data_IF_535029698630
#
_entry.id   IF_535029698630
#
_cell.length_a   1.000
_cell.length_b   1.000
_cell.length_c   1.000
_cell.angle_alpha   90.00
_cell.angle_beta   90.00
_cell.angle_gamma   90.00
#
_symmetry.space_group_name_H-M   'P 1'
#
loop_
_entity.id
_entity.type
_entity.pdbx_description
1 polymer ?
#
# COMPACT_ATOMS: atom_id res chain seq x y z
N UNK A 1 10.71 13.93 -28.48
CA UNK A 1 11.71 14.83 -28.16
C UNK A 1 12.47 14.54 -27.20
N UNK A 2 14.10 13.91 -26.38
CA UNK A 2 14.53 13.94 -25.26
C UNK A 2 14.62 15.03 -24.74
N UNK A 3 14.21 15.18 -23.60
CA UNK A 3 14.90 16.60 -22.48
C UNK A 3 15.56 15.39 -21.56
N UNK A 4 16.90 15.98 -22.06
CA UNK A 4 17.89 15.80 -20.55
C UNK A 4 17.80 16.59 -19.19
N UNK A 5 17.17 16.44 -18.14
CA UNK A 5 17.22 17.12 -16.95
C UNK A 5 18.51 16.66 -16.35
N UNK A 6 19.75 17.52 -16.77
CA UNK A 6 20.82 17.62 -15.73
C UNK A 6 20.12 17.84 -14.35
N UNK A 7 20.45 17.31 -12.93
CA UNK A 7 20.30 17.83 -11.46
C UNK A 7 21.69 17.47 -10.56
N UNK A 8 21.67 19.18 -10.71
CA UNK A 8 22.79 18.94 -9.36
C UNK A 8 22.82 18.27 -8.22
N UNK A 9 24.19 18.29 -7.49
CA UNK A 9 23.62 17.50 -6.50
C UNK A 9 23.61 18.38 -5.24
N UNK A 10 22.90 18.52 -4.17
CA UNK A 10 22.78 18.90 -3.03
C UNK A 10 22.34 18.05 -2.08
N UNK A 11 22.89 17.04 -0.70
CA UNK A 11 22.63 17.14 0.41
C UNK A 11 21.53 15.45 0.54
N UNK A 12 21.99 14.36 0.02
CA UNK A 12 21.66 13.57 1.05
C UNK A 12 19.94 12.72 0.57
N UNK A 13 19.40 12.37 -0.26
CA UNK A 13 18.47 11.86 -0.69
C UNK A 13 18.48 10.55 -1.66
N UNK A 14 19.19 9.58 -2.13
CA UNK A 14 19.10 8.80 -3.44
C UNK A 14 18.10 9.00 -4.29
N UNK A 15 18.15 9.62 -5.08
CA UNK A 15 17.18 10.02 -6.16
C UNK A 15 17.43 9.19 -7.42
N UNK A 16 16.17 8.10 -6.97
CA UNK A 16 16.43 6.99 -8.05
C UNK A 16 16.29 7.91 -9.38
N UNK A 17 17.10 7.87 -10.54
CA UNK A 17 17.05 8.46 -11.80
C UNK A 17 16.21 7.60 -12.21
N UNK A 18 15.24 8.14 -12.52
CA UNK A 18 14.21 7.53 -13.74
C UNK A 18 14.63 7.79 -15.17
N UNK A 19 14.37 7.05 -15.64
CA UNK A 19 14.36 6.86 -17.22
C UNK A 19 13.13 7.66 -17.48
N UNK A 20 12.86 7.91 -18.83
CA UNK A 20 11.76 8.40 -18.99
C UNK A 20 10.46 7.66 -19.28
N UNK A 21 9.49 8.08 -18.65
CA UNK A 21 8.52 6.90 -18.41
C UNK A 21 8.20 6.52 -19.87
N UNK A 22 7.70 5.26 -20.11
CA UNK A 22 7.68 4.46 -20.89
C UNK A 22 5.92 4.14 -20.81
N UNK A 23 5.43 4.69 -22.17
CA UNK A 23 4.02 4.00 -22.06
C UNK A 23 3.51 2.81 -22.87
N UNK A 24 2.16 2.44 -21.95
CA UNK A 24 1.02 1.69 -22.75
C UNK A 24 0.03 2.14 -22.71
N UNK A 25 -1.13 1.55 -23.21
CA UNK A 25 -2.50 1.70 -23.18
C UNK A 25 -2.71 2.21 -21.94
N UNK A 26 -3.20 1.40 -21.01
CA UNK A 26 -3.70 1.47 -19.44
C UNK A 26 -2.46 2.04 -18.28
N UNK A 27 -1.14 1.94 -18.41
CA UNK A 27 -0.28 2.07 -17.81
C UNK A 27 0.86 3.44 -18.18
N UNK A 28 1.35 4.22 -17.54
CA UNK A 28 2.94 4.78 -17.03
C UNK A 28 3.68 3.99 -16.70
N UNK A 29 4.60 4.16 -16.84
CA UNK A 29 5.82 3.23 -15.93
C UNK A 29 7.14 3.68 -16.22
N UNK A 30 8.25 3.29 -15.42
CA UNK A 30 9.29 3.69 -15.31
C UNK A 30 10.20 2.37 -15.17
N UNK A 31 11.45 2.19 -15.87
CA UNK A 31 12.66 1.11 -16.20
C UNK A 31 13.18 1.69 -14.80
N UNK A 32 13.40 0.58 -13.92
CA UNK A 32 14.39 0.80 -12.92
C UNK A 32 15.86 0.39 -13.36
N UNK A 33 17.05 0.74 -12.81
CA UNK A 33 18.15 0.82 -12.91
C UNK A 33 18.92 -0.69 -12.79
N UNK A 34 17.66 -1.89 -12.56
CA UNK A 34 17.96 -2.92 -12.14
C UNK A 34 17.14 -3.59 -13.01
N UNK A 35 16.78 -3.03 -14.54
CA UNK A 35 15.81 -3.52 -15.08
C UNK A 35 14.39 -3.87 -14.58
N UNK A 36 13.94 -3.98 -14.00
CA UNK A 36 12.32 -4.07 -13.08
C UNK A 36 11.58 -2.53 -13.35
N UNK A 37 10.53 -3.23 -13.86
CA UNK A 37 9.72 -1.64 -13.67
C UNK A 37 8.80 -1.12 -12.66
N UNK A 38 8.66 0.04 -12.43
CA UNK A 38 7.85 0.69 -11.60
C UNK A 38 6.45 1.40 -12.30
N UNK A 39 4.96 1.07 -12.07
CA UNK A 39 4.00 1.33 -12.26
C UNK A 39 4.11 3.14 -11.89
N UNK A 40 3.70 4.05 -12.61
CA UNK A 40 3.99 5.69 -12.41
C UNK A 40 2.48 6.00 -12.12
N UNK A 41 1.96 5.55 -13.02
CA UNK A 41 0.69 5.85 -13.21
C UNK A 41 -0.75 5.21 -14.38
N UNK A 42 -1.64 5.02 -13.26
CA UNK A 42 -2.99 4.05 -14.04
C UNK A 42 -4.13 5.14 -14.98
N UNK A 43 -3.46 4.87 -16.24
CA UNK A 43 -4.15 5.48 -16.90
C UNK A 43 -6.01 5.31 -16.90
N UNK A 44 -5.81 3.55 -17.05
CA UNK A 44 -7.17 3.23 -17.54
C UNK A 44 -8.19 3.63 -17.11
N UNK A 45 -9.60 3.66 -16.97
CA UNK A 45 -10.82 4.12 -16.05
C UNK A 45 -11.80 2.71 -15.68
N UNK A 46 -11.06 1.65 -15.56
CA UNK A 46 -11.75 0.22 -15.59
C UNK A 46 -12.27 0.16 -14.40
N UNK A 47 -13.02 -0.55 -13.36
CA UNK A 47 -13.46 -0.61 -12.49
C UNK A 47 -12.71 -1.52 -11.94
N UNK A 48 -12.35 -2.60 -12.36
CA UNK A 48 -11.15 -4.12 -11.94
C UNK A 48 -9.87 -3.24 -12.90
N UNK A 49 -8.79 -3.41 -12.13
CA UNK A 49 -7.79 -2.89 -12.76
C UNK A 49 -6.96 -3.95 -12.38
N UNK A 50 -6.14 -4.89 -13.10
CA UNK A 50 -4.97 -5.77 -13.28
C UNK A 50 -3.64 -5.15 -13.74
N UNK A 51 -2.80 -5.32 -12.70
CA UNK A 51 -1.59 -4.86 -12.90
C UNK A 51 -0.62 -5.88 -13.36
N UNK A 52 -0.02 -5.53 -14.28
CA UNK A 52 0.82 -6.77 -15.07
C UNK A 52 1.83 -7.12 -13.99
N UNK A 53 2.31 -8.63 -14.59
CA UNK A 53 3.67 -8.90 -13.80
C UNK A 53 4.81 -8.58 -14.71
N UNK A 54 4.88 -8.26 -15.87
CA UNK A 54 5.25 -7.99 -16.56
C UNK A 54 4.72 -7.22 -17.76
N UNK A 55 5.57 -5.45 -17.97
CA UNK A 55 5.44 -5.06 -18.99
C UNK A 55 6.67 -4.79 -19.50
N UNK A 56 6.01 -4.41 -20.93
CA UNK A 56 7.06 -4.39 -22.19
C UNK A 56 8.79 -5.29 -21.81
N UNK A 57 8.74 -6.42 -21.34
CA UNK A 57 9.59 -7.29 -21.00
C UNK A 57 10.24 -7.28 -19.66
N UNK A 58 9.82 -6.26 -18.73
CA UNK A 58 10.41 -5.63 -17.64
C UNK A 58 9.60 -6.63 -16.29
N UNK A 59 9.69 -7.09 -15.45
CA UNK A 59 9.11 -7.40 -14.43
C UNK A 59 8.55 -6.18 -13.29
N UNK A 60 7.51 -6.08 -13.23
CA UNK A 60 7.34 -4.97 -12.03
C UNK A 60 6.86 -5.39 -10.87
N UNK A 61 8.20 -4.27 -10.04
CA UNK A 61 7.85 -4.77 -8.94
C UNK A 61 7.59 -3.71 -7.83
N UNK A 62 7.13 -2.34 -8.31
CA UNK A 62 6.46 -1.60 -7.61
C UNK A 62 5.63 -0.79 -8.27
N UNK A 63 4.64 -0.41 -7.10
CA UNK A 63 3.86 0.74 -7.19
C UNK A 63 4.31 1.93 -6.57
N UNK A 64 4.22 3.43 -7.88
CA UNK A 64 5.02 4.18 -7.80
C UNK A 64 4.37 5.45 -7.64
N UNK A 65 4.81 6.92 -7.85
CA UNK A 65 4.48 7.95 -8.36
C UNK A 65 4.79 8.72 -9.27
N UNK A 66 4.20 9.63 -9.80
CA UNK A 66 4.73 10.67 -10.88
C UNK A 66 4.58 11.94 -10.17
N UNK A 67 5.10 12.56 -10.75
CA UNK A 67 5.18 14.62 -10.95
C UNK A 67 5.11 14.77 -12.67
N UNK A 68 3.87 15.56 -11.71
CA UNK A 68 3.23 16.45 -13.09
C UNK A 68 4.23 17.93 -13.08
N UNK A 69 4.32 18.42 -14.35
CA UNK A 69 4.50 19.78 -14.62
C UNK A 69 4.01 20.62 -13.95
N UNK A 70 2.76 20.52 -13.96
CA UNK A 70 2.04 21.47 -12.54
C UNK A 70 2.13 21.71 -10.69
N UNK A 71 2.87 20.21 -10.34
CA UNK A 71 3.22 20.20 -8.97
C UNK A 71 4.34 19.53 -8.67
N UNK A 72 4.91 20.26 -7.88
CA UNK A 72 6.22 19.85 -7.12
C UNK A 72 5.72 18.64 -5.80
N UNK A 73 5.00 18.12 -5.95
CA UNK A 73 4.18 17.25 -5.12
C UNK A 73 4.04 15.76 -6.00
N UNK A 74 4.90 14.56 -5.81
CA UNK A 74 4.42 13.51 -6.32
C UNK A 74 3.36 12.94 -5.98
N UNK A 75 2.24 12.73 -6.75
CA UNK A 75 0.94 11.74 -7.22
C UNK A 75 0.98 10.55 -7.11
N UNK A 76 0.34 9.86 -6.53
CA UNK A 76 0.95 8.38 -6.34
C UNK A 76 0.10 7.93 -7.56
N UNK A 77 0.44 6.70 -8.42
CA UNK A 77 -0.20 5.92 -9.50
C UNK A 77 -1.51 5.52 -9.39
N UNK A 78 -2.44 5.07 -8.23
CA UNK A 78 -3.43 5.46 -7.98
C UNK A 78 -4.00 6.62 -7.48
N UNK A 79 -3.57 7.53 -7.22
CA UNK A 79 -4.26 9.00 -6.51
C UNK A 79 -5.40 9.59 -7.48
N UNK A 80 -6.17 10.05 -6.87
CA UNK A 80 -7.32 10.85 -7.47
C UNK A 80 -8.45 9.28 -8.78
N UNK A 81 -8.06 8.08 -8.62
CA UNK A 81 -8.55 7.16 -9.92
C UNK A 81 -9.88 6.91 -9.01
N UNK A 82 -10.88 7.78 -9.69
CA UNK A 82 -12.29 7.25 -8.84
C UNK A 82 -13.09 6.09 -9.36
N UNK A 83 -12.75 5.69 -10.60
CA UNK A 83 -13.48 4.27 -11.69
C UNK A 83 -12.95 3.56 -10.57
N UNK A 84 -11.21 3.12 -10.55
CA UNK A 84 -11.13 2.05 -10.11
C UNK A 84 -11.40 1.37 -8.51
N UNK A 85 -12.40 0.25 -8.53
CA UNK A 85 -12.76 -0.47 -7.33
C UNK A 85 -11.82 -1.43 -6.75
N UNK A 86 -11.35 -2.25 -7.64
CA UNK A 86 -10.64 -3.36 -7.59
C UNK A 86 -9.42 -3.54 -8.13
N UNK A 87 -8.65 -3.35 -7.30
CA UNK A 87 -7.07 -3.53 -7.88
C UNK A 87 -6.24 -4.69 -7.59
N UNK A 88 -6.29 -5.49 -8.66
CA UNK A 88 -5.50 -6.94 -8.58
C UNK A 88 -3.50 -6.97 -8.68
N UNK A 89 -2.82 -7.34 -7.98
CA UNK A 89 -1.67 -6.78 -8.02
C UNK A 89 -0.59 -8.25 -8.07
N UNK A 90 0.49 -8.27 -9.22
CA UNK A 90 1.34 -9.81 -8.84
C UNK A 90 2.38 -9.39 -7.19
N UNK A 91 2.31 -10.67 -7.28
CA UNK A 91 3.22 -11.21 -6.23
C UNK A 91 4.65 -10.59 -6.32
N UNK A 92 5.08 -9.98 -7.61
CA UNK A 92 6.28 -9.66 -7.79
C UNK A 92 6.61 -8.46 -6.84
N UNK A 93 5.69 -7.68 -6.56
CA UNK A 93 5.36 -5.97 -6.12
C UNK A 93 5.95 -6.21 -4.53
N UNK A 94 7.13 -5.58 -4.58
CA UNK A 94 7.66 -5.35 -3.18
C UNK A 94 8.01 -3.95 -2.99
N UNK A 95 7.14 -3.30 -3.35
CA UNK A 95 7.03 -1.68 -2.64
C UNK A 95 5.63 -1.09 -3.17
N UNK A 96 5.33 0.02 -2.61
CA UNK A 96 4.40 0.65 -2.96
C UNK A 96 4.98 2.29 -1.93
N UNK A 97 5.07 2.87 -3.16
CA UNK A 97 5.43 4.94 -2.90
C UNK A 97 4.51 5.54 -2.08
N UNK A 98 5.15 6.38 -1.78
CA UNK A 98 4.60 7.62 -1.06
C UNK A 98 2.93 8.06 -1.70
N UNK A 99 2.01 7.39 -1.23
CA UNK A 99 0.53 8.09 -1.86
C UNK A 99 -0.05 7.56 -3.03
N UNK A 100 1.15 6.14 -2.87
CA UNK A 100 0.58 5.32 -4.29
C UNK A 100 -0.77 5.01 -4.72
N UNK A 101 -1.65 4.55 -3.63
CA UNK A 101 -3.53 4.69 -3.66
C UNK A 101 -4.04 5.65 -2.42
N UNK A 102 -3.33 6.69 -2.51
CA UNK A 102 -4.09 8.06 -1.93
C UNK A 102 -5.44 8.17 -2.93
N UNK A 103 -6.25 8.88 -1.43
CA UNK A 103 -7.56 9.81 -2.38
C UNK A 103 -8.20 8.80 -3.49
N UNK A 104 -8.14 7.79 -3.59
CA UNK A 104 -8.91 7.14 -4.78
C UNK A 104 -10.25 6.08 -4.27
N UNK A 105 -10.91 5.42 -5.45
CA UNK A 105 -11.73 4.88 -4.91
C UNK A 105 -11.45 3.35 -4.56
N UNK A 106 -10.21 2.78 -4.52
CA UNK A 106 -10.07 1.70 -4.45
C UNK A 106 -10.68 1.46 -3.13
N UNK A 107 -11.39 0.19 -2.98
CA UNK A 107 -12.08 -0.76 -2.49
C UNK A 107 -11.68 -1.98 -1.67
N UNK A 108 -10.82 -2.84 -2.86
CA UNK A 108 -10.26 -3.79 -2.75
C UNK A 108 -9.15 -3.90 -3.30
N UNK A 109 -8.10 -4.91 -2.34
CA UNK A 109 -6.36 -4.99 -3.24
C UNK A 109 -6.49 -6.62 -3.06
N UNK A 110 -6.47 -7.35 -3.93
CA UNK A 110 -6.57 -8.54 -4.45
C UNK A 110 -4.80 -9.11 -4.60
N UNK A 111 -4.40 -10.09 -4.47
CA UNK A 111 -2.98 -10.52 -5.26
C UNK A 111 -3.31 -11.65 -5.77
N UNK A 112 -2.36 -11.77 -6.92
CA UNK A 112 -2.10 -12.88 -7.76
C UNK A 112 -0.70 -13.75 -7.86
N UNK A 113 -0.36 -15.05 -7.88
CA UNK A 113 0.98 -15.63 -8.32
C UNK A 113 0.89 -15.66 -9.99
N UNK A 114 1.77 -14.65 -10.99
CA UNK A 114 1.61 -15.09 -11.86
C UNK A 114 2.24 -16.34 -12.57
N UNK A 115 3.15 -16.98 -11.77
CA UNK A 115 3.33 -18.26 -12.05
C UNK A 115 2.45 -19.26 -12.25
N UNK A 116 0.89 -19.18 -11.12
CA UNK A 116 0.17 -20.01 -11.21
C UNK A 116 -1.00 -19.77 -12.29
N UNK A 117 -1.39 -18.23 -12.32
CA UNK A 117 -2.91 -17.72 -13.24
C UNK A 117 -2.50 -17.42 -14.39
N UNK A 118 -3.16 -17.55 -15.53
CA UNK A 118 -3.55 -17.03 -16.37
C UNK A 118 -3.83 -15.03 -16.44
N UNK A 119 -4.19 -14.57 -16.86
CA UNK A 119 -4.33 -13.23 -17.19
C UNK A 119 -6.02 -13.32 -17.26
N UNK A 120 -6.70 -14.03 -17.63
CA UNK A 120 -7.94 -14.24 -17.53
C UNK A 120 -8.73 -14.99 -16.67
N UNK A 121 -7.90 -15.48 -15.97
CA UNK A 121 -8.24 -16.02 -14.99
C UNK A 121 -8.23 -15.18 -13.57
N UNK A 122 -7.60 -14.34 -13.66
CA UNK A 122 -7.20 -13.50 -12.41
C UNK A 122 -8.67 -12.90 -11.59
N UNK A 123 -9.55 -12.64 -12.04
CA UNK A 123 -10.53 -11.56 -12.08
C UNK A 123 -11.82 -12.74 -11.39
N UNK A 124 -11.57 -13.85 -11.96
CA UNK A 124 -12.77 -14.90 -11.62
C UNK A 124 -12.51 -15.99 -10.63
N UNK A 125 -11.36 -16.46 -10.50
CA UNK A 125 -11.19 -17.04 -9.67
C UNK A 125 -9.43 -17.13 -9.11
N UNK A 126 -8.25 -16.61 -9.65
CA UNK A 126 -7.04 -16.95 -9.40
C UNK A 126 -6.63 -15.76 -8.58
N UNK A 127 -7.43 -15.38 -7.70
CA UNK A 127 -6.85 -14.01 -7.15
C UNK A 127 -6.94 -14.06 -5.37
N UNK A 128 -6.58 -13.64 -4.54
CA UNK A 128 -6.57 -13.52 -3.53
C UNK A 128 -6.60 -12.28 -2.82
N UNK A 129 -7.80 -12.08 -1.38
CA UNK A 129 -7.66 -11.22 -1.13
C UNK A 129 -6.26 -10.57 0.04
N UNK A 130 -5.67 -9.32 -0.58
CA UNK A 130 -4.48 -9.12 0.59
C UNK A 130 -3.58 -8.71 -0.58
N UNK A 131 -2.11 -7.79 0.24
CA UNK A 131 -0.99 -7.20 -0.47
C UNK A 131 -0.38 -8.12 -1.12
N UNK A 132 0.48 -7.85 -1.98
CA UNK A 132 1.29 -9.10 -2.58
C UNK A 132 2.07 -9.66 -1.39
N UNK A 133 2.90 -10.94 -1.71
CA UNK A 133 3.35 -11.87 -0.69
C UNK A 133 4.91 -11.66 -0.70
N UNK A 134 5.26 -10.69 -1.67
CA UNK A 134 6.89 -10.06 -1.51
C UNK A 134 6.99 -8.87 -0.95
N UNK A 135 5.65 -8.07 -0.45
CA UNK A 135 5.99 -7.02 -0.16
C UNK A 135 6.52 -6.41 0.76
N UNK A 136 7.79 -5.48 0.69
CA UNK A 136 8.29 -5.04 1.90
C UNK A 136 8.29 -3.83 2.70
N UNK A 137 7.63 -2.96 1.81
CA UNK A 137 7.78 -1.79 2.07
C UNK A 137 6.10 -0.82 2.10
N UNK A 138 5.56 -0.24 2.52
CA UNK A 138 4.61 0.75 1.80
C UNK A 138 5.52 2.15 2.61
N UNK A 139 4.86 2.98 1.58
CA UNK A 139 5.13 4.46 1.71
C UNK A 139 4.43 5.03 2.55
N UNK A 140 5.14 6.77 2.94
CA UNK A 140 3.84 7.57 3.95
C UNK A 140 2.45 7.81 2.71
N UNK A 141 1.64 8.30 3.80
CA UNK A 141 0.23 8.41 2.98
C UNK A 141 -0.19 7.50 2.12
N UNK A 142 0.27 5.78 1.84
CA UNK A 142 -0.09 5.42 0.45
C UNK A 142 -1.59 4.96 0.25
N UNK A 143 -2.59 5.10 1.13
CA UNK A 143 -3.63 4.29 1.00
C UNK A 143 -4.54 5.40 1.65
N UNK A 144 -4.30 6.87 2.04
CA UNK A 144 -4.64 7.77 3.14
C UNK A 144 -5.91 8.34 2.02
N UNK A 145 -6.95 8.35 2.79
CA UNK A 145 -8.16 9.07 2.39
C UNK A 145 -8.76 7.89 0.67
N UNK A 146 -8.55 6.86 1.10
CA UNK A 146 -9.02 5.78 0.21
C UNK A 146 -10.41 5.38 0.72
N UNK A 147 -10.46 4.48 -0.42
CA UNK A 147 -11.94 4.11 0.12
C UNK A 147 -12.04 2.76 0.44
N UNK A 148 -10.86 2.07 1.07
CA UNK A 148 -10.36 0.70 0.99
C UNK A 148 -11.48 0.21 2.75
N UNK A 149 -11.41 -1.21 1.85
CA UNK A 149 -12.51 -1.57 2.63
C UNK A 149 -11.83 -2.59 4.25
N UNK A 150 -11.17 -3.41 3.64
CA UNK A 150 -10.70 -4.43 4.27
C UNK A 150 -9.09 -4.74 3.99
N UNK A 151 -8.11 -5.16 4.58
CA UNK A 151 -6.75 -5.05 4.70
C UNK A 151 -5.95 -6.69 5.44
N UNK A 152 -5.71 -7.69 4.26
CA UNK A 152 -5.23 -8.38 4.56
C UNK A 152 -3.69 -8.41 4.40
N UNK A 153 -2.57 -9.01 5.22
CA UNK A 153 -1.12 -9.04 4.83
C UNK A 153 -0.61 -10.25 5.24
N UNK A 154 -0.01 -10.91 4.41
CA UNK A 154 0.56 -12.23 5.03
C UNK A 154 2.21 -12.50 4.70
N UNK A 155 2.25 -10.94 3.70
CA UNK A 155 3.20 -11.07 3.59
C UNK A 155 4.89 -10.52 4.64
N UNK A 156 5.96 -11.10 4.79
CA UNK A 156 7.05 -9.96 5.34
C UNK A 156 7.28 -8.50 5.34
N UNK A 157 6.59 -7.64 5.91
CA UNK A 157 6.57 -6.22 5.76
C UNK A 157 7.48 -5.62 6.47
N UNK A 158 8.50 -5.09 5.97
CA UNK A 158 9.77 -4.16 6.88
C UNK A 158 9.12 -2.96 7.51
N UNK A 159 8.50 -2.60 6.82
CA UNK A 159 7.85 -1.00 7.31
C UNK A 159 6.58 -0.81 6.31
N UNK A 160 5.48 0.06 7.56
CA UNK A 160 4.49 0.81 6.47
C UNK A 160 4.45 1.92 7.34
N UNK A 161 4.57 3.42 6.05
CA UNK A 161 5.00 4.55 6.16
C UNK A 161 3.66 5.13 7.65
N UNK A 162 4.18 6.38 7.58
CA UNK A 162 3.39 7.28 8.53
C UNK A 162 2.30 7.67 7.30
N UNK A 163 1.01 8.07 8.40
CA UNK A 163 -0.07 7.65 7.74
C UNK A 163 -1.19 7.03 6.53
N UNK A 164 0.21 5.53 6.57
CA UNK A 164 -0.15 5.11 5.25
C UNK A 164 -1.56 4.64 5.23
N UNK A 165 -2.63 4.69 6.02
CA UNK A 165 -3.67 4.07 6.26
C UNK A 165 -4.83 4.67 7.10
N UNK A 166 -4.28 6.48 7.35
CA UNK A 166 -5.12 7.23 8.06
C UNK A 166 -6.43 7.62 6.70
N UNK A 167 -7.58 8.26 7.81
CA UNK A 167 -8.60 8.74 7.35
C UNK A 167 -9.19 7.81 6.03
N UNK A 168 -9.10 6.31 6.29
CA UNK A 168 -10.18 5.33 5.45
C UNK A 168 -11.26 5.55 6.54
N UNK A 169 -12.19 5.86 6.33
CA UNK A 169 -13.78 5.79 6.42
C UNK A 169 -14.22 4.90 6.52
N UNK A 170 -14.34 3.76 5.45
CA UNK A 170 -14.64 2.60 4.95
C UNK A 170 -13.95 1.44 5.70
N UNK A 171 -12.99 1.45 6.14
CA UNK A 171 -12.21 0.65 6.99
C UNK A 171 -12.52 0.06 7.74
N UNK A 172 -12.74 -1.44 7.61
CA UNK A 172 -13.84 -2.55 8.60
C UNK A 172 -12.88 -3.24 9.01
N UNK A 173 -11.96 -4.26 8.41
CA UNK A 173 -11.05 -4.73 8.99
C UNK A 173 -9.63 -4.73 8.89
N UNK A 174 -8.47 -5.23 9.36
CA UNK A 174 -7.05 -5.52 9.29
C UNK A 174 -6.50 -6.62 9.62
N UNK A 175 -6.02 -7.51 9.06
CA UNK A 175 -5.66 -8.78 9.66
C UNK A 175 -3.83 -8.96 9.07
N UNK A 176 -3.60 -9.11 9.60
CA UNK A 176 -2.02 -9.65 9.66
C UNK A 176 -2.09 -11.33 10.20
N UNK A 177 -1.72 -12.00 8.90
CA UNK A 177 -2.18 -13.75 9.32
C UNK A 177 -0.75 -13.96 10.06
N UNK A 178 -1.05 -15.49 10.43
CA UNK A 178 0.03 -15.98 11.26
C UNK A 178 1.45 -16.01 10.58
N UNK A 179 1.43 -15.85 9.18
CA UNK A 179 3.06 -16.32 8.31
C UNK A 179 3.36 -15.17 8.54
N UNK A 180 2.33 -13.45 8.59
CA UNK A 180 2.81 -12.23 8.20
C UNK A 180 3.65 -11.87 9.20
N UNK A 181 4.17 -10.83 8.96
CA UNK A 181 5.41 -9.78 9.97
C UNK A 181 5.08 -8.55 9.37
N UNK A 182 5.03 -7.46 10.48
CA UNK A 182 5.22 -6.10 10.09
C UNK A 182 6.47 -5.63 11.09
N UNK A 183 7.40 -5.31 10.04
CA UNK A 183 8.29 -4.68 11.51
C UNK A 183 8.42 -3.42 12.00
N UNK A 184 7.91 -2.24 11.16
CA UNK A 184 7.37 -1.02 11.95
C UNK A 184 6.22 -0.93 11.08
N UNK A 185 5.00 -0.42 11.68
CA UNK A 185 3.72 0.64 11.42
C UNK A 185 4.17 2.36 11.95
N UNK A 186 4.42 2.64 11.07
CA UNK A 186 4.69 4.20 11.44
C UNK A 186 3.75 5.28 11.98
N UNK A 187 3.98 6.23 12.00
CA UNK A 187 2.93 7.27 13.10
C UNK A 187 1.89 7.66 12.40
N UNK A 188 0.60 7.92 13.41
CA UNK A 188 -0.32 8.51 12.78
C UNK A 188 -1.15 7.17 11.44
N UNK A 189 -0.39 6.03 11.20
CA UNK A 189 -0.54 5.05 10.26
C UNK A 189 -1.91 4.80 10.07
N UNK A 190 -2.86 4.46 11.61
CA UNK A 190 -4.28 4.28 11.10
C UNK A 190 -5.30 5.23 11.91
N UNK A 191 -4.69 6.77 11.85
CA UNK A 191 -5.14 7.83 12.24
C UNK A 191 -6.68 7.97 11.79
N UNK A 192 -7.34 8.31 12.44
CA UNK A 192 -8.83 8.89 12.45
C UNK A 192 -9.44 7.59 11.23
N UNK A 193 -8.83 6.34 11.40
CA UNK A 193 -9.99 5.51 10.49
C UNK A 193 -10.87 4.44 10.68
N UNK A 194 -11.66 3.74 10.06
CA UNK A 194 -12.68 3.06 10.93
C UNK A 194 -13.96 3.19 10.76
N UNK A 195 -14.66 2.52 9.95
CA UNK A 195 -15.86 2.41 9.88
C UNK A 195 -17.10 2.44 11.55
N UNK A 196 -17.64 2.16 11.73
CA UNK A 196 -18.11 1.92 12.83
C UNK A 196 -17.81 0.90 13.46
N UNK A 197 -17.59 -0.27 12.74
CA UNK A 197 -17.18 -1.57 13.02
C UNK A 197 -16.06 -1.96 12.39
N UNK A 198 -14.70 -1.30 12.95
CA UNK A 198 -13.27 -1.46 12.81
C UNK A 198 -12.69 -3.04 13.61
N UNK A 199 -12.30 -4.11 12.97
CA UNK A 199 -11.21 -4.63 13.57
C UNK A 199 -10.26 -5.19 13.46
N UNK A 200 -9.06 -4.81 14.37
CA UNK A 200 -7.81 -5.17 13.94
C UNK A 200 -7.25 -6.70 14.82
N UNK A 201 -6.87 -7.78 14.01
CA UNK A 201 -6.52 -9.00 14.11
C UNK A 201 -5.24 -9.65 13.77
N UNK A 202 -4.48 -8.96 14.40
CA UNK A 202 -2.94 -9.25 14.04
C UNK A 202 -2.24 -10.68 15.21
N UNK A 203 -2.41 -11.71 13.79
CA UNK A 203 -2.07 -13.00 14.46
C UNK A 203 -0.68 -13.00 14.50
N UNK A 204 0.18 -12.63 13.52
CA UNK A 204 1.59 -12.56 13.24
C UNK A 204 2.45 -11.66 14.34
N UNK A 205 3.78 -11.61 14.27
CA UNK A 205 4.33 -10.44 14.77
C UNK A 205 4.23 -8.78 14.32
N UNK A 206 4.10 -8.42 15.12
CA UNK A 206 4.60 -6.91 14.67
C UNK A 206 5.99 -6.06 15.66
N UNK A 207 6.48 -5.41 15.43
CA UNK A 207 7.97 -5.58 15.79
C UNK A 207 7.72 -4.04 16.73
N UNK A 208 7.26 -3.23 16.15
CA UNK A 208 6.88 -1.62 16.31
C UNK A 208 5.83 -1.03 15.77
N UNK A 209 5.32 -0.53 17.11
CA UNK A 209 4.17 0.41 16.66
C UNK A 209 4.07 2.10 16.73
N UNK A 210 4.41 2.67 15.95
CA UNK A 210 4.93 4.51 15.97
C UNK A 210 3.80 5.69 17.07
N UNK A 211 4.20 6.45 17.10
CA UNK A 211 3.30 7.42 17.67
C UNK A 211 2.23 7.58 17.05
N UNK A 212 1.24 7.84 17.80
CA UNK A 212 0.08 8.09 17.65
C UNK A 212 -0.77 6.82 16.79
N UNK A 213 -0.37 5.67 16.02
CA UNK A 213 -0.73 4.88 15.08
C UNK A 213 -2.26 4.53 14.70
N UNK A 214 -3.26 4.80 16.42
CA UNK A 214 -4.07 4.65 15.95
C UNK A 214 -4.90 5.65 16.44
N UNK A 215 -4.37 6.37 16.66
CA UNK A 215 -5.13 7.73 17.52
C UNK A 215 -6.64 8.13 16.87
N UNK A 216 -7.51 8.40 17.17
CA UNK A 216 -8.83 8.73 17.07
C UNK A 216 -9.52 7.56 15.98
N UNK A 217 -9.38 6.33 15.91
CA UNK A 217 -9.80 5.49 15.20
C UNK A 217 -10.99 5.01 15.81
N UNK A 218 -12.15 4.75 15.25
CA UNK A 218 -13.21 5.02 15.84
C UNK A 218 -14.01 3.48 15.78
N UNK A 219 -14.84 3.56 17.06
CA UNK A 219 -15.93 2.19 16.67
C UNK A 219 -14.74 1.03 16.62
N UNK A 220 -13.98 0.73 17.26
CA UNK A 220 -13.15 -0.73 17.10
C UNK A 220 -13.51 -1.56 17.91
N UNK A 221 -14.13 -3.01 17.32
CA UNK A 221 -15.06 -3.89 18.11
C UNK A 221 -14.22 -5.10 18.79
N UNK A 222 -13.23 -5.54 17.67
CA UNK A 222 -11.84 -5.56 18.60
C UNK A 222 -10.78 -6.11 17.86
N UNK A 223 -9.96 -5.70 19.00
CA UNK A 223 -8.40 -5.29 18.65
C UNK A 223 -7.80 -6.38 19.21
N UNK A 224 -6.79 -7.39 18.57
CA UNK A 224 -6.41 -8.43 18.97
C UNK A 224 -5.14 -8.69 18.40
N UNK A 225 -4.26 -9.02 18.85
CA UNK A 225 -2.55 -8.91 18.87
C UNK A 225 -1.91 -9.77 19.60
N UNK A 226 -1.47 -10.76 18.26
CA UNK A 226 -0.89 -11.75 19.42
C UNK A 226 1.21 -11.66 20.03
N UNK A 227 1.64 -10.71 18.93
CA UNK A 227 3.07 -10.77 19.05
C UNK A 227 3.17 -9.05 18.71
N UNK A 228 3.41 -7.87 20.07
CA UNK A 228 4.04 -6.77 19.69
C UNK A 228 5.21 -6.63 20.60
N UNK A 229 5.94 -5.88 19.77
CA UNK A 229 7.34 -5.64 20.43
C UNK A 229 7.27 -4.54 21.34
N UNK A 230 7.28 -2.97 20.81
CA UNK A 230 7.38 -1.53 21.35
C UNK A 230 6.07 -1.11 21.05
N UNK A 231 5.25 -0.62 21.84
CA UNK A 231 4.12 0.49 21.43
C UNK A 231 4.67 2.39 21.61
N UNK A 232 4.20 2.67 20.73
CA UNK A 232 5.07 4.35 20.68
C UNK A 232 4.01 5.32 21.48
N UNK A 233 4.26 5.97 22.16
CA UNK A 233 3.50 6.90 22.51
C UNK A 233 2.33 7.37 22.06
N UNK A 234 1.07 7.30 22.94
CA UNK A 234 -0.49 7.90 22.48
C UNK A 234 -0.79 7.04 21.28
N UNK A 235 -0.26 5.64 20.93
CA UNK A 235 -0.54 4.85 20.09
C UNK A 235 -1.87 4.94 19.92
N UNK A 236 -2.53 4.78 20.84
CA UNK A 236 -4.12 4.62 20.93
C UNK A 236 -5.14 5.80 21.36
N UNK A 237 -4.44 6.73 21.66
CA UNK A 237 -5.00 7.86 21.92
C UNK A 237 -6.06 8.15 21.16
N UNK A 238 -7.37 8.36 22.23
CA UNK A 238 -8.54 8.67 21.54
C UNK A 238 -9.61 7.71 21.41
N UNK A 239 -9.12 6.35 21.06
CA UNK A 239 -9.44 5.16 20.42
C UNK A 239 -11.30 4.89 21.30
N UNK A 240 -11.67 4.63 20.50
CA UNK A 240 -12.94 3.44 21.21
C UNK A 240 -12.86 2.17 21.59
N UNK A 241 -12.52 1.12 21.59
CA UNK A 241 -12.19 -0.03 21.72
C UNK A 241 -12.70 -0.80 22.97
N UNK A 242 -14.09 -1.47 22.05
CA UNK A 242 -14.68 -2.45 22.69
C UNK A 242 -14.03 -3.62 23.76
N UNK A 243 -13.09 -4.55 23.28
CA UNK A 243 -12.55 -5.74 23.23
C UNK A 243 -11.29 -5.26 22.86
N UNK A 244 -10.03 -5.14 23.70
CA UNK A 244 -8.46 -5.46 23.74
C UNK A 244 -7.79 -6.71 23.98
N UNK A 245 -6.98 -7.34 23.31
CA UNK A 245 -6.56 -8.40 23.13
C UNK A 245 -4.99 -7.94 23.17
N UNK A 246 -3.95 -8.60 24.29
CA UNK A 246 -2.70 -8.33 23.91
C UNK A 246 -2.01 -9.67 24.58
N UNK A 247 -1.68 -10.61 23.24
CA UNK A 247 -0.71 -11.71 24.12
C UNK A 247 0.89 -11.29 24.32
N UNK A 248 1.79 -10.79 24.74
CA UNK A 248 3.00 -10.58 25.01
C UNK A 248 3.51 -11.91 24.84
N UNK A 249 5.10 -12.46 24.17
CA UNK A 249 5.96 -13.36 24.31
C UNK A 249 7.15 -13.42 25.44
#
# INVERSE_FOLDING_TARGET
>A
VVFALVAGLVGGSAFVQVSAAEENSDFAYAVNEDGTATITEVKTNAADVIVPAVIDGHTVTAIGSHTSEWSTTPAGAFESKWQAVNVYLPDTITSFADRAFASCAVEHIYRYDPAQISAEDIVSSGSALGVPMQLKTMGSHCFDNSRLKEVQIDAQVDSIGDGAYATIAALSSVILGKTGRIGTIGKNCFQNSGAQTLNFYFYGRVDAIGANAFEGSGGIQDFYMEDVGIVGTEAFKNCHINTMTLKGS
#
